data_IF_812117959945
#
_entry.id   IF_812117959945
#
_cell.length_a   1.000
_cell.length_b   1.000
_cell.length_c   1.000
_cell.angle_alpha   90.00
_cell.angle_beta   90.00
_cell.angle_gamma   90.00
#
_symmetry.space_group_name_H-M   'P 1'
#
loop_
_entity.id
_entity.type
_entity.pdbx_description
1 polymer ?
#
# COMPACT_ATOMS: atom_id res chain seq x y z
N UNK A 1 -23.67 0.36 3.12
CA UNK A 1 -23.14 -0.51 2.15
C UNK A 1 -21.86 0.19 1.30
N UNK A 2 -20.33 0.10 1.54
CA UNK A 2 -19.34 1.31 1.10
C UNK A 2 -18.68 0.07 -0.10
N UNK A 3 -18.76 0.45 -1.19
CA UNK A 3 -18.80 -0.06 -2.16
C UNK A 3 -17.09 -0.16 -2.39
N UNK A 4 -16.76 -1.17 -2.13
CA UNK A 4 -15.06 -1.42 -2.23
C UNK A 4 -14.48 -1.35 -3.57
N UNK A 5 -13.48 0.02 -4.29
CA UNK A 5 -13.38 -0.08 -5.10
C UNK A 5 -12.00 -0.89 -5.30
N UNK A 6 -11.25 -1.79 -6.20
CA UNK A 6 -10.60 -2.04 -6.25
C UNK A 6 -9.61 -0.97 -6.97
N UNK A 7 -8.51 -0.44 -6.17
CA UNK A 7 -7.54 0.67 -6.45
C UNK A 7 -6.60 0.32 -7.16
N UNK A 8 -5.78 0.33 -8.23
CA UNK A 8 -4.63 0.01 -8.94
C UNK A 8 -3.59 1.07 -8.75
N UNK A 9 -2.88 0.55 -7.44
CA UNK A 9 -1.55 1.61 -7.39
C UNK A 9 -0.82 2.82 -7.78
N UNK A 10 -1.21 2.13 -9.65
CA UNK A 10 -0.44 3.69 -10.33
C UNK A 10 -1.64 4.58 -10.47
N UNK A 11 -2.68 4.05 -10.49
CA UNK A 11 -3.44 4.69 -10.86
C UNK A 11 -4.08 5.96 -9.71
N UNK A 12 -4.45 5.07 -8.11
CA UNK A 12 -3.91 6.25 -6.95
C UNK A 12 -2.72 6.94 -7.06
N UNK A 13 -1.79 6.52 -7.47
CA UNK A 13 -0.22 7.65 -7.47
C UNK A 13 -0.51 8.64 -8.57
N UNK A 14 -1.25 8.08 -9.43
CA UNK A 14 -1.26 9.79 -10.67
C UNK A 14 -2.12 10.72 -9.93
N UNK A 15 -3.38 10.00 -9.70
CA UNK A 15 -4.61 10.95 -9.24
C UNK A 15 -4.38 11.68 -8.13
N UNK A 16 -3.75 10.89 -6.76
CA UNK A 16 -3.15 12.02 -5.95
C UNK A 16 -1.66 13.08 -6.11
N UNK A 17 -0.73 12.20 -6.86
CA UNK A 17 -0.26 13.50 -8.00
C UNK A 17 -0.46 14.75 -8.62
N UNK A 18 -1.30 14.49 -9.25
CA UNK A 18 -2.95 15.10 -9.85
C UNK A 18 -3.02 16.01 -8.79
N UNK A 19 -3.94 15.83 -7.91
CA UNK A 19 -4.21 16.91 -7.02
C UNK A 19 -3.21 17.63 -6.06
N UNK A 20 -2.14 16.91 -5.15
CA UNK A 20 -1.60 17.45 -5.04
C UNK A 20 -0.99 18.82 -5.76
N UNK A 21 -0.40 18.90 -7.13
CA UNK A 21 -0.08 19.71 -7.92
C UNK A 21 -1.41 20.72 -7.94
N UNK A 22 -2.54 20.27 -8.07
CA UNK A 22 -3.90 21.31 -8.31
C UNK A 22 -3.92 22.39 -7.01
N UNK A 23 -3.59 21.24 -5.82
CA UNK A 23 -3.47 22.11 -4.66
C UNK A 23 -2.73 23.27 -4.37
N UNK A 24 -1.65 22.68 -4.85
CA UNK A 24 -0.57 24.20 -4.93
C UNK A 24 -0.47 24.84 -5.68
N UNK A 25 -1.60 25.06 -6.70
CA UNK A 25 -1.95 25.83 -8.13
C UNK A 25 -1.42 26.00 -8.58
N UNK A 26 -0.22 24.64 -9.08
CA UNK A 26 0.04 24.60 -10.40
C UNK A 26 -0.85 24.12 -11.52
N UNK A 27 -0.05 25.09 -12.58
CA UNK A 27 -0.87 25.02 -14.01
C UNK A 27 -0.75 23.15 -14.61
N UNK A 28 -1.67 22.29 -13.78
CA UNK A 28 -1.84 20.90 -14.60
C UNK A 28 -3.47 20.47 -14.53
N UNK A 29 -3.21 19.96 -15.75
CA UNK A 29 -5.01 19.37 -15.92
C UNK A 29 -5.06 17.99 -16.26
N UNK A 30 -5.72 17.18 -15.91
CA UNK A 30 -6.26 15.60 -16.38
C UNK A 30 -7.31 15.68 -17.44
N UNK A 31 -6.78 15.38 -18.59
CA UNK A 31 -7.63 15.52 -19.89
C UNK A 31 -7.00 14.16 -20.47
N UNK A 32 -8.15 13.88 -21.99
CA UNK A 32 -7.85 12.81 -22.93
C UNK A 32 -6.99 13.94 -23.99
N UNK A 33 -5.91 13.28 -24.21
CA UNK A 33 -5.59 13.74 -25.62
C UNK A 33 -6.35 13.56 -26.63
N UNK A 34 -6.91 14.89 -27.36
CA UNK A 34 -8.31 14.66 -28.02
C UNK A 34 -7.92 14.82 -29.65
N UNK A 35 -5.97 15.41 -30.41
CA UNK A 35 -6.04 15.72 -31.23
C UNK A 35 -5.36 14.90 -31.89
N UNK A 36 -5.26 14.55 -33.45
CA UNK A 36 -4.49 13.81 -34.15
C UNK A 36 -3.09 14.39 -34.38
N UNK A 37 -2.19 14.27 -33.95
CA UNK A 37 -0.64 14.94 -33.86
C UNK A 37 0.18 14.22 -33.84
N UNK A 38 1.43 14.73 -34.32
CA UNK A 38 2.88 14.48 -33.82
C UNK A 38 2.87 14.37 -32.41
N UNK A 39 2.97 13.06 -31.75
CA UNK A 39 3.81 12.98 -30.49
C UNK A 39 5.06 12.46 -30.49
N UNK A 40 6.03 12.48 -29.19
CA UNK A 40 7.26 12.59 -29.40
C UNK A 40 6.98 11.93 -28.10
N UNK A 41 6.75 10.49 -27.62
CA UNK A 41 7.40 10.05 -26.41
C UNK A 41 8.78 10.33 -25.76
N UNK A 42 8.32 11.09 -24.21
CA UNK A 42 9.79 10.80 -23.85
C UNK A 42 9.64 10.69 -22.32
N UNK A 43 10.67 10.04 -22.27
CA UNK A 43 10.93 9.35 -20.92
C UNK A 43 12.26 9.69 -19.85
N UNK A 44 11.93 10.11 -18.05
CA UNK A 44 13.38 9.64 -17.95
C UNK A 44 13.95 8.46 -17.74
N UNK A 45 15.74 7.72 -17.71
CA UNK A 45 15.75 6.95 -18.49
C UNK A 45 16.11 5.80 -17.07
N UNK A 46 16.16 6.44 -15.93
CA UNK A 46 15.46 5.30 -14.92
C UNK A 46 14.20 5.10 -14.61
N UNK A 47 13.12 5.41 -14.85
CA UNK A 47 11.81 5.02 -15.26
C UNK A 47 11.39 5.92 -14.67
N UNK A 48 11.21 6.96 -14.02
CA UNK A 48 10.99 7.57 -12.58
C UNK A 48 9.25 8.33 -13.06
N UNK A 49 9.55 8.29 -14.50
CA UNK A 49 8.22 9.43 -15.06
C UNK A 49 8.47 9.14 -16.53
N UNK A 50 7.46 9.37 -17.13
CA UNK A 50 7.42 9.27 -18.71
C UNK A 50 6.48 10.21 -19.50
N UNK A 51 6.19 10.36 -20.32
CA UNK A 51 4.86 11.11 -21.35
C UNK A 51 5.35 11.58 -22.24
N UNK A 52 4.30 12.45 -23.46
CA UNK A 52 4.24 12.68 -24.45
C UNK A 52 4.43 14.30 -24.38
N UNK A 53 4.85 14.63 -25.42
CA UNK A 53 5.00 15.57 -25.91
C UNK A 53 5.08 15.96 -27.49
N UNK A 54 3.92 17.36 -27.93
CA UNK A 54 3.55 17.59 -29.40
C UNK A 54 4.68 18.22 -30.06
N UNK A 55 5.20 17.47 -31.32
CA UNK A 55 6.51 17.69 -31.67
C UNK A 55 6.44 19.18 -32.24
N UNK A 56 5.01 19.87 -32.65
CA UNK A 56 4.87 21.21 -33.02
C UNK A 56 5.37 22.61 -31.85
N UNK A 57 5.16 21.58 -30.25
CA UNK A 57 5.56 22.66 -29.40
C UNK A 57 6.77 22.73 -29.23
N UNK A 58 7.77 21.74 -29.49
CA UNK A 58 9.28 21.90 -29.66
C UNK A 58 9.85 22.67 -30.44
N UNK A 59 9.19 23.57 -31.33
CA UNK A 59 9.85 23.89 -32.34
C UNK A 59 10.06 25.76 -32.10
N UNK A 60 9.64 26.23 -31.36
CA UNK A 60 10.07 27.17 -30.85
C UNK A 60 11.09 27.32 -29.80
N UNK A 61 11.33 26.44 -29.11
CA UNK A 61 12.61 26.03 -28.41
C UNK A 61 13.83 25.97 -29.30
N UNK A 62 13.75 25.33 -30.42
CA UNK A 62 14.81 25.27 -30.99
C UNK A 62 15.35 26.25 -32.21
N UNK A 63 14.48 26.60 -32.74
CA UNK A 63 14.42 27.82 -33.22
C UNK A 63 12.99 28.76 -33.60
N UNK A 64 12.61 30.01 -33.53
CA UNK A 64 11.34 30.49 -33.63
C UNK A 64 10.89 30.27 -35.03
N UNK A 65 12.15 30.35 -36.13
CA UNK A 65 11.81 30.68 -37.20
C UNK A 65 10.89 29.15 -37.92
N UNK A 66 11.53 28.10 -37.08
CA UNK A 66 10.45 26.73 -37.04
C UNK A 66 8.95 26.82 -36.47
N UNK A 67 9.17 27.68 -35.93
CA UNK A 67 7.51 27.62 -35.63
C UNK A 67 5.82 28.24 -36.65
N UNK A 68 5.27 26.78 -37.04
CA UNK A 68 4.64 26.62 -37.57
C UNK A 68 4.63 25.56 -39.04
N UNK A 69 5.90 25.70 -39.36
CA UNK A 69 6.46 24.75 -40.20
C UNK A 69 6.14 23.16 -40.44
N UNK A 70 5.51 23.10 -41.65
CA UNK A 70 5.19 21.52 -41.47
C UNK A 70 6.88 20.62 -41.87
N UNK A 71 7.08 20.04 -41.33
CA UNK A 71 8.05 19.31 -41.09
C UNK A 71 8.57 17.80 -41.85
N UNK A 72 9.75 17.45 -43.11
CA UNK A 72 9.86 16.45 -43.48
C UNK A 72 10.42 15.44 -42.31
N UNK A 73 10.23 14.30 -42.71
CA UNK A 73 10.41 13.17 -41.38
C UNK A 73 11.88 13.15 -40.63
N UNK A 74 13.19 13.50 -41.60
CA UNK A 74 14.42 13.69 -41.42
C UNK A 74 14.94 14.73 -40.14
N UNK A 75 13.78 16.10 -39.99
CA UNK A 75 13.61 17.12 -39.18
C UNK A 75 12.91 16.70 -37.80
N UNK A 76 12.31 15.62 -38.22
CA UNK A 76 11.54 15.30 -36.80
C UNK A 76 12.66 13.84 -36.34
N UNK A 77 13.62 13.05 -36.88
CA UNK A 77 13.96 12.67 -36.65
C UNK A 77 15.71 13.37 -35.82
N UNK A 78 16.22 14.66 -36.05
CA UNK A 78 17.15 15.15 -35.70
C UNK A 78 16.61 15.97 -34.51
N UNK A 79 15.53 16.00 -34.39
CA UNK A 79 14.58 16.56 -33.20
C UNK A 79 14.83 15.50 -32.09
N UNK A 80 14.50 14.37 -32.85
CA UNK A 80 14.73 13.29 -31.50
C UNK A 80 15.75 12.86 -31.11
N UNK A 81 16.73 13.01 -31.67
CA UNK A 81 18.53 12.41 -31.40
C UNK A 81 18.56 13.70 -30.59
N UNK A 82 18.54 15.66 -30.81
CA UNK A 82 18.61 16.54 -30.66
C UNK A 82 18.36 16.53 -28.96
N UNK A 83 17.27 16.17 -28.75
CA UNK A 83 16.31 15.80 -27.49
C UNK A 83 17.30 14.92 -26.59
N UNK A 84 17.72 13.77 -27.01
CA UNK A 84 18.67 12.58 -26.68
C UNK A 84 19.85 12.37 -26.40
N UNK A 85 20.56 13.79 -26.98
CA UNK A 85 22.05 14.57 -27.03
C UNK A 85 21.91 15.26 -25.81
N UNK A 86 21.05 16.04 -25.83
CA UNK A 86 21.22 17.25 -25.22
C UNK A 86 20.89 17.00 -23.44
N UNK A 87 21.89 17.80 -22.66
CA UNK A 87 21.88 17.40 -20.95
C UNK A 87 20.39 17.64 -20.14
N UNK A 88 19.94 18.77 -20.97
CA UNK A 88 19.01 19.51 -20.48
C UNK A 88 18.10 20.42 -21.49
N UNK A 89 17.19 19.79 -22.12
CA UNK A 89 16.80 20.53 -23.52
C UNK A 89 15.36 20.67 -22.81
N UNK A 90 14.73 20.68 -21.72
CA UNK A 90 13.76 20.84 -21.24
C UNK A 90 13.89 21.32 -19.82
N UNK A 91 13.51 22.62 -19.51
CA UNK A 91 13.36 22.94 -18.41
C UNK A 91 12.46 22.96 -17.38
N UNK A 92 12.26 21.70 -16.63
CA UNK A 92 11.42 21.44 -15.66
C UNK A 92 11.31 21.90 -14.64
N UNK A 93 10.58 22.51 -13.77
CA UNK A 93 10.09 23.21 -12.75
C UNK A 93 9.95 22.06 -11.30
N UNK A 94 9.45 21.07 -12.02
CA UNK A 94 8.39 19.94 -10.72
C UNK A 94 9.59 19.03 -10.33
N UNK A 95 10.16 19.03 -9.10
CA UNK A 95 11.07 18.17 -8.33
C UNK A 95 11.01 16.38 -8.95
N UNK A 96 9.67 16.06 -8.67
CA UNK A 96 9.55 15.13 -9.82
C UNK A 96 9.69 14.36 -10.50
N UNK A 97 9.91 15.61 -11.84
CA UNK A 97 10.51 15.53 -13.27
C UNK A 97 11.44 15.41 -13.51
N UNK A 98 12.33 15.49 -12.33
CA UNK A 98 13.92 15.63 -12.42
C UNK A 98 14.58 14.18 -13.37
N UNK A 99 15.42 14.65 -14.09
CA UNK A 99 15.77 13.77 -15.16
C UNK A 99 17.52 14.05 -15.34
N UNK A 100 18.36 13.05 -15.49
CA UNK A 100 19.74 13.44 -15.85
C UNK A 100 19.71 13.40 -17.32
N UNK A 101 18.85 12.12 -17.98
CA UNK A 101 19.29 12.02 -19.60
C UNK A 101 17.28 11.90 -19.92
N UNK A 102 16.96 12.36 -20.77
CA UNK A 102 15.79 12.06 -21.44
C UNK A 102 15.83 10.69 -22.60
N UNK A 103 15.31 9.43 -22.47
CA UNK A 103 14.80 8.72 -23.36
C UNK A 103 14.02 9.25 -24.58
N UNK A 104 14.27 9.26 -25.50
CA UNK A 104 13.37 9.92 -26.91
C UNK A 104 12.41 8.75 -27.41
N UNK A 105 11.23 8.41 -27.60
CA UNK A 105 11.00 7.14 -28.49
C UNK A 105 10.94 7.84 -30.06
N UNK A 106 10.31 6.63 -31.25
CA UNK A 106 9.76 7.19 -32.27
C UNK A 106 8.42 8.18 -32.50
N UNK A 107 8.68 9.19 -33.15
CA UNK A 107 7.86 9.86 -33.40
C UNK A 107 6.48 9.08 -34.01
N UNK A 108 5.11 9.24 -33.43
CA UNK A 108 3.85 8.40 -33.36
C UNK A 108 2.85 10.03 -33.83
N UNK A 109 2.65 9.60 -35.18
CA UNK A 109 1.68 10.37 -36.03
C UNK A 109 0.47 9.93 -35.51
N UNK A 110 -0.93 10.02 -34.86
CA UNK A 110 -1.79 9.63 -34.97
C UNK A 110 -2.64 10.22 -33.66
N UNK A 111 -4.01 9.67 -32.86
CA UNK A 111 -4.24 9.90 -31.72
C UNK A 111 -4.18 9.19 -30.71
N UNK A 112 -3.41 9.47 -29.98
CA UNK A 112 -3.36 8.84 -28.12
C UNK A 112 -4.38 8.30 -27.74
N UNK A 113 -4.59 7.19 -27.56
CA UNK A 113 -6.11 6.44 -27.20
C UNK A 113 -5.36 5.56 -25.85
N UNK A 114 -5.42 6.26 -24.99
CA UNK A 114 -4.86 5.73 -23.41
C UNK A 114 -6.09 5.36 -22.79
N UNK A 115 -6.11 4.05 -21.72
CA UNK A 115 -7.14 3.85 -20.94
C UNK A 115 -7.81 4.96 -20.24
N UNK A 116 -6.97 6.37 -19.70
CA UNK A 116 -7.07 6.39 -18.58
C UNK A 116 -6.92 7.75 -18.94
N UNK A 117 -6.88 9.22 -18.55
CA UNK A 117 -6.75 10.72 -18.81
C UNK A 117 -5.63 10.77 -18.35
N UNK A 118 -4.78 11.55 -19.24
CA UNK A 118 -3.29 11.89 -18.73
C UNK A 118 -3.01 13.22 -17.90
N UNK A 119 -2.53 13.20 -17.25
CA UNK A 119 -1.62 14.92 -16.85
C UNK A 119 -1.01 16.14 -18.05
N UNK A 120 -1.30 16.83 -18.21
CA UNK A 120 -1.18 18.07 -18.82
C UNK A 120 -0.45 18.88 -17.91
N UNK A 121 0.96 18.88 -17.87
CA UNK A 121 1.40 20.21 -17.41
C UNK A 121 1.87 21.29 -18.18
N UNK A 122 1.74 22.47 -17.50
CA UNK A 122 2.41 23.57 -18.69
C UNK A 122 4.03 23.91 -18.31
N UNK A 123 5.18 23.58 -18.90
CA UNK A 123 6.27 24.09 -18.02
C UNK A 123 7.13 25.42 -18.58
N UNK A 124 6.15 26.05 -18.94
CA UNK A 124 6.26 27.55 -19.28
C UNK A 124 6.88 27.68 -20.16
N UNK A 125 6.86 26.45 -21.52
CA UNK A 125 7.97 26.39 -22.63
C UNK A 125 6.89 25.54 -23.61
N UNK A 126 6.34 24.48 -23.13
CA UNK A 126 5.36 23.05 -23.44
C UNK A 126 4.26 22.90 -23.07
N UNK A 127 3.80 22.02 -23.30
CA UNK A 127 2.96 20.58 -22.76
C UNK A 127 3.84 19.54 -22.78
N UNK A 128 4.04 19.06 -21.74
CA UNK A 128 3.95 17.47 -21.54
C UNK A 128 2.63 17.02 -20.84
N UNK A 129 2.55 15.69 -21.39
CA UNK A 129 1.07 14.81 -21.21
C UNK A 129 1.77 13.76 -20.45
N UNK A 130 2.19 13.22 -19.14
CA UNK A 130 2.27 12.30 -18.43
C UNK A 130 1.57 10.89 -18.36
N UNK A 131 1.96 10.24 -18.93
CA UNK A 131 1.35 8.63 -18.36
C UNK A 131 1.80 8.11 -17.44
N UNK A 132 2.88 8.43 -17.01
CA UNK A 132 3.81 7.82 -15.47
C UNK A 132 3.96 9.02 -15.29
N UNK A 133 4.50 9.00 -13.52
CA UNK A 133 5.09 9.97 -12.64
C UNK A 133 5.13 8.94 -11.20
N UNK A 134 6.10 9.10 -10.41
CA UNK A 134 6.43 8.40 -9.36
C UNK A 134 5.53 9.77 -8.40
N UNK A 135 4.63 9.14 -7.48
CA UNK A 135 3.63 9.38 -6.08
C UNK A 135 4.28 10.92 -5.78
N UNK A 136 4.17 11.88 -5.75
CA UNK A 136 4.55 13.29 -5.21
C UNK A 136 4.03 12.79 -3.82
N UNK A 137 4.78 12.43 -2.74
CA UNK A 137 4.40 12.81 -1.46
C UNK A 137 5.08 13.86 -0.96
N UNK A 138 3.92 15.07 -0.70
CA UNK A 138 4.15 16.43 -0.22
C UNK A 138 4.02 15.77 1.19
N UNK A 139 4.85 16.32 2.39
CA UNK A 139 4.69 16.27 3.78
C UNK A 139 3.34 16.25 4.10
N UNK A 140 2.23 15.92 3.85
CA UNK A 140 1.21 16.26 4.12
C UNK A 140 0.10 15.13 3.95
N UNK A 141 0.79 14.07 3.64
CA UNK A 141 0.36 12.60 3.43
C UNK A 141 -0.24 12.68 5.27
N UNK A 142 -1.98 12.04 5.04
CA UNK A 142 -2.45 11.31 5.83
C UNK A 142 -1.15 10.70 7.14
N UNK A 143 -0.81 11.34 8.45
CA UNK A 143 0.30 10.24 8.77
C UNK A 143 -0.63 9.92 9.55
N UNK A 144 -0.94 8.02 9.17
CA UNK A 144 -1.40 6.97 9.94
C UNK A 144 -1.32 7.09 11.39
N UNK A 145 -1.90 7.69 12.33
CA UNK A 145 -1.93 8.03 13.67
C UNK A 145 -1.18 6.29 14.28
N UNK A 146 -0.10 5.86 14.04
CA UNK A 146 0.32 4.55 14.65
C UNK A 146 -0.06 4.06 15.46
N UNK A 147 -0.42 5.01 16.52
CA UNK A 147 -1.19 5.00 18.04
C UNK A 147 -2.33 4.84 18.24
N UNK A 148 -3.09 5.57 16.79
CA UNK A 148 -4.27 4.91 17.41
C UNK A 148 -5.20 3.93 16.80
N UNK A 149 -4.56 2.70 16.56
CA UNK A 149 -4.27 1.40 15.71
C UNK A 149 -4.34 0.40 16.63
N UNK A 150 -5.37 -0.59 16.72
CA UNK A 150 -5.60 -1.53 17.66
C UNK A 150 -5.64 -2.57 16.56
N UNK A 151 -4.70 -4.26 17.04
CA UNK A 151 -4.94 -4.73 16.81
C UNK A 151 -5.63 -6.03 17.67
N UNK A 152 -6.22 -7.17 17.49
CA UNK A 152 -7.35 -8.50 17.71
C UNK A 152 -5.90 -9.40 18.25
N UNK A 153 -5.08 -9.50 19.63
CA UNK A 153 -3.94 -10.90 19.75
C UNK A 153 -4.79 -11.40 20.55
N UNK A 154 -4.93 -12.90 20.34
CA UNK A 154 -5.66 -14.03 20.61
C UNK A 154 -3.87 -14.09 21.16
N UNK A 155 -3.87 -14.76 22.65
CA UNK A 155 -3.43 -15.96 22.99
C UNK A 155 -3.99 -16.93 23.44
N UNK A 156 -3.26 -18.03 22.69
CA UNK A 156 -3.78 -19.48 22.11
C UNK A 156 -3.12 -20.34 23.31
N UNK A 157 -3.67 -20.91 23.77
CA UNK A 157 -2.84 -21.96 25.25
C UNK A 157 -2.63 -23.62 24.45
N UNK A 158 -3.78 -23.68 23.60
CA UNK A 158 -3.59 -24.62 22.69
C UNK A 158 -4.57 -25.36 21.81
N UNK A 159 -4.28 -26.04 20.92
CA UNK A 159 -5.30 -26.48 19.67
C UNK A 159 -5.64 -27.68 19.61
N UNK A 160 -7.15 -28.63 19.43
CA UNK A 160 -6.69 -29.50 18.64
C UNK A 160 -7.53 -30.08 17.56
N UNK A 161 -6.86 -30.92 16.67
CA UNK A 161 -7.86 -30.85 15.47
C UNK A 161 -8.63 -31.98 15.45
N UNK A 162 -9.74 -31.95 15.01
CA UNK A 162 -11.01 -32.47 15.00
C UNK A 162 -11.72 -32.34 13.70
N UNK A 163 -12.68 -33.73 13.46
CA UNK A 163 -13.36 -33.75 12.53
C UNK A 163 -14.47 -32.99 12.35
N UNK A 164 -15.13 -32.34 11.13
CA UNK A 164 -16.56 -31.69 10.62
C UNK A 164 -17.27 -32.44 11.33
N UNK A 165 -17.79 -33.85 11.89
CA UNK A 165 -19.29 -34.40 12.22
C UNK A 165 -19.30 -34.12 14.11
N UNK A 166 -17.98 -34.07 14.67
CA UNK A 166 -17.20 -33.81 15.91
C UNK A 166 -17.90 -32.22 16.16
N UNK A 167 -17.71 -31.24 15.62
CA UNK A 167 -17.69 -30.10 15.32
C UNK A 167 -19.23 -29.63 15.45
N UNK A 168 -20.11 -30.24 15.26
CA UNK A 168 -21.35 -30.25 14.57
C UNK A 168 -22.35 -30.98 15.72
N UNK A 169 -21.66 -31.83 16.59
CA UNK A 169 -22.15 -32.39 17.32
C UNK A 169 -21.89 -32.15 19.17
N UNK A 170 -21.09 -31.34 18.77
CA UNK A 170 -20.55 -30.18 20.27
C UNK A 170 -21.61 -29.67 21.14
N UNK A 171 -21.92 -29.85 21.93
CA UNK A 171 -22.82 -29.02 22.81
C UNK A 171 -22.77 -28.71 23.99
N UNK A 172 -23.58 -27.47 24.74
CA UNK A 172 -23.16 -27.14 26.09
C UNK A 172 -22.85 -28.70 27.16
N UNK A 173 -21.93 -28.40 27.89
CA UNK A 173 -21.33 -29.56 28.62
C UNK A 173 -20.03 -29.97 28.15
N UNK A 174 -20.16 -30.64 27.10
CA UNK A 174 -18.95 -30.85 26.56
C UNK A 174 -17.81 -30.79 26.83
N UNK A 175 -16.32 -31.56 27.44
CA UNK A 175 -15.49 -31.20 27.70
C UNK A 175 -14.49 -31.67 26.46
N UNK A 176 -13.74 -30.82 25.71
CA UNK A 176 -12.45 -30.44 24.40
C UNK A 176 -11.68 -30.78 25.35
N UNK A 177 -11.05 -31.82 24.62
CA UNK A 177 -9.39 -31.72 25.07
C UNK A 177 -8.44 -31.09 24.13
N UNK A 178 -7.76 -30.52 24.54
CA UNK A 178 -6.20 -29.64 24.17
C UNK A 178 -5.27 -30.71 24.07
N UNK A 179 -5.26 -31.16 22.70
CA UNK A 179 -4.37 -32.19 22.50
C UNK A 179 -2.78 -32.07 21.96
N UNK A 180 -2.40 -30.45 21.16
CA UNK A 180 -1.58 -29.96 21.33
C UNK A 180 -1.12 -28.72 22.55
N UNK A 181 -0.53 -28.76 23.24
CA UNK A 181 -0.19 -28.05 24.05
C UNK A 181 0.86 -26.69 23.39
N UNK A 182 0.40 -25.74 23.53
CA UNK A 182 1.52 -24.47 22.79
C UNK A 182 0.31 -23.38 23.14
N UNK A 183 1.49 -22.80 24.20
CA UNK A 183 1.34 -21.73 24.69
C UNK A 183 2.06 -20.39 22.84
N UNK A 184 1.23 -19.27 22.18
CA UNK A 184 1.51 -19.03 21.88
C UNK A 184 0.64 -17.19 21.86
N UNK A 185 1.09 -16.21 21.58
CA UNK A 185 0.50 -15.20 20.67
C UNK A 185 0.18 -15.28 19.66
N UNK A 186 -1.08 -14.55 18.80
CA UNK A 186 -1.42 -14.97 17.46
C UNK A 186 -1.80 -13.18 16.61
N UNK A 187 -1.83 -12.32 16.25
CA UNK A 187 -2.19 -11.66 15.49
C UNK A 187 -2.94 -11.76 14.15
N UNK A 188 -4.47 -12.14 14.15
CA UNK A 188 -5.00 -12.69 12.74
C UNK A 188 -4.19 -13.86 12.48
N UNK A 189 -3.31 -14.64 11.60
CA UNK A 189 -3.39 -15.56 11.28
C UNK A 189 -1.67 -16.18 11.15
N UNK A 190 -0.66 -14.83 11.73
CA UNK A 190 0.44 -14.78 12.45
C UNK A 190 0.95 -14.85 13.35
N UNK A 191 1.75 -15.83 13.95
CA UNK A 191 2.64 -16.31 15.37
C UNK A 191 3.63 -14.84 15.18
N UNK A 192 3.63 -14.28 16.46
CA UNK A 192 4.02 -13.40 17.20
C UNK A 192 5.15 -13.86 18.19
N UNK A 193 5.03 -14.16 18.94
CA UNK A 193 6.00 -15.28 19.99
C UNK A 193 5.08 -16.60 20.72
N UNK A 194 5.60 -17.02 21.20
CA UNK A 194 5.48 -18.00 22.11
C UNK A 194 5.40 -17.66 23.39
N UNK A 195 4.27 -17.99 24.16
CA UNK A 195 3.91 -17.67 26.00
C UNK A 195 4.55 -19.24 26.81
N UNK A 196 5.26 -18.50 27.73
CA UNK A 196 5.45 -19.35 28.87
C UNK A 196 4.55 -18.84 29.81
N UNK A 197 3.96 -20.08 30.29
CA UNK A 197 2.61 -19.75 31.35
C UNK A 197 3.26 -20.52 32.82
N UNK A 198 3.25 -19.55 33.61
CA UNK A 198 3.45 -20.30 34.94
C UNK A 198 2.84 -21.53 35.12
N UNK A 199 3.87 -22.89 35.96
CA UNK A 199 3.21 -23.64 36.03
C UNK A 199 2.41 -23.60 37.26
N UNK A 200 1.97 -22.87 37.77
CA UNK A 200 0.83 -22.54 39.26
C UNK A 200 -0.31 -22.48 38.17
N UNK A 201 -0.73 -21.68 37.09
CA UNK A 201 -2.23 -22.52 36.52
C UNK A 201 -2.68 -23.72 35.80
N UNK A 202 -1.50 -24.46 35.44
CA UNK A 202 -1.71 -26.11 34.55
C UNK A 202 -2.40 -26.51 35.78
N UNK A 203 -3.74 -27.24 35.82
CA UNK A 203 -3.93 -29.04 36.67
C UNK A 203 -3.29 -29.91 35.72
N UNK A 204 -2.50 -30.48 36.65
CA UNK A 204 -1.59 -31.64 36.48
C UNK A 204 -2.36 -32.78 37.44
N UNK A 205 -2.98 -33.61 36.49
CA UNK A 205 -3.01 -34.76 37.21
C UNK A 205 -2.03 -35.32 38.41
N UNK A 206 -2.17 -35.31 39.21
CA UNK A 206 -1.39 -36.02 40.11
C UNK A 206 -1.73 -37.36 40.64
N UNK A 207 -1.42 -38.22 39.76
CA UNK A 207 -0.97 -39.72 40.15
C UNK A 207 0.02 -40.13 41.07
N UNK A 208 -0.49 -39.48 42.66
CA UNK A 208 0.37 -39.94 43.96
C UNK A 208 0.58 -41.48 44.16
N UNK A 209 2.02 -41.79 43.51
CA UNK A 209 2.50 -43.12 44.03
C UNK A 209 3.11 -42.63 45.20
N UNK A 210 2.69 -43.39 46.39
CA UNK A 210 3.36 -43.09 47.62
C UNK A 210 4.57 -43.82 47.55
N UNK A 211 5.66 -43.22 47.39
CA UNK A 211 6.97 -43.70 47.67
C UNK A 211 7.40 -42.81 48.65
N UNK A 212 7.15 -43.01 50.29
CA UNK A 212 8.13 -42.62 50.97
C UNK A 212 9.78 -42.17 50.70
N UNK A 213 10.44 -41.21 50.94
CA UNK A 213 11.17 -40.37 50.94
C UNK A 213 11.22 -39.50 51.41
N UNK A 214 11.38 -39.29 53.19
CA UNK A 214 11.88 -38.14 53.45
C UNK A 214 13.15 -37.47 53.07
N UNK A 215 13.08 -35.93 52.84
CA UNK A 215 14.26 -35.16 53.68
C UNK A 215 14.04 -33.85 53.76
N UNK A 216 14.28 -33.22 54.57
CA UNK A 216 14.19 -31.74 54.99
C UNK A 216 14.44 -30.24 54.14
N UNK A 217 13.41 -30.04 54.45
CA UNK A 217 13.74 -28.74 54.54
C UNK A 217 14.58 -27.40 54.22
N UNK A 218 14.12 -26.26 53.42
CA UNK A 218 14.39 -25.28 52.97
C UNK A 218 13.48 -24.10 52.79
N UNK A 219 13.25 -23.30 53.97
CA UNK A 219 11.82 -22.10 53.60
C UNK A 219 12.60 -20.82 52.64
N UNK A 220 11.51 -20.25 51.80
CA UNK A 220 12.16 -19.48 50.84
C UNK A 220 10.59 -18.89 50.93
N UNK A 221 10.85 -17.52 51.55
CA UNK A 221 9.69 -16.40 52.06
C UNK A 221 8.71 -16.08 50.56
N UNK A 222 7.46 -15.93 50.52
CA UNK A 222 6.04 -15.61 49.92
C UNK A 222 6.18 -14.22 50.23
N UNK A 223 6.21 -13.76 48.86
CA UNK A 223 6.32 -12.01 49.12
C UNK A 223 4.76 -11.68 48.20
N UNK A 224 3.63 -11.26 48.87
CA UNK A 224 2.30 -10.92 47.99
C UNK A 224 2.08 -9.82 47.79
N UNK A 225 1.67 -9.81 46.27
CA UNK A 225 1.25 -8.52 45.68
C UNK A 225 -0.10 -8.69 45.11
N UNK A 226 -0.91 -7.99 46.12
CA UNK A 226 -2.16 -7.49 45.08
C UNK A 226 -2.08 -6.59 44.66
N UNK A 227 -3.60 -6.82 43.22
CA UNK A 227 -3.85 -6.11 42.48
C UNK A 227 -5.37 -6.57 42.32
N UNK A 228 -6.17 -5.09 42.94
CA UNK A 228 -7.57 -4.59 42.66
C UNK A 228 -8.19 -4.52 41.20
N UNK A 229 -9.32 -5.14 40.96
CA UNK A 229 -9.97 -4.70 40.03
C UNK A 229 -10.76 -3.33 40.19
N UNK A 230 -11.28 -2.90 39.46
CA UNK A 230 -12.16 -2.30 38.73
C UNK A 230 -12.39 -1.41 37.33
N UNK A 231 -12.74 -2.07 36.66
CA UNK A 231 -14.07 -0.88 35.74
C UNK A 231 -14.80 -1.21 34.39
N UNK A 232 -16.08 -1.79 35.03
CA UNK A 232 -17.03 -2.17 34.15
C UNK A 232 -17.57 -1.25 32.94
N UNK A 233 -17.30 -2.31 31.93
CA UNK A 233 -17.93 -2.16 30.48
C UNK A 233 -19.21 -2.99 30.52
N UNK A 234 -20.08 -2.57 29.68
CA UNK A 234 -21.34 -3.54 29.37
C UNK A 234 -20.94 -3.71 28.08
N UNK A 235 -21.51 -5.33 28.49
CA UNK A 235 -21.60 -6.32 27.79
C UNK A 235 -22.42 -6.19 26.72
N UNK A 236 -22.17 -6.15 25.23
CA UNK A 236 -22.73 -6.35 24.02
C UNK A 236 -22.98 -8.02 24.17
N UNK A 237 -24.27 -8.04 24.24
CA UNK A 237 -25.23 -9.06 23.94
C UNK A 237 -25.33 -9.92 22.58
N UNK A 238 -25.33 -9.72 21.51
CA UNK A 238 -25.42 -9.48 20.03
C UNK A 238 -24.55 -9.02 18.90
N UNK A 239 -24.52 -10.28 17.99
CA UNK A 239 -23.73 -9.09 16.62
C UNK A 239 -24.82 -7.91 16.09
N UNK A 240 -26.40 -7.70 16.21
CA UNK A 240 -26.56 -6.93 15.45
C UNK A 240 -26.31 -5.60 15.99
N UNK A 241 -25.59 -5.45 17.45
CA UNK A 241 -25.54 -4.05 18.24
C UNK A 241 -24.08 -3.71 17.69
N UNK A 242 -23.55 -4.44 17.18
CA UNK A 242 -21.90 -3.82 16.34
C UNK A 242 -22.47 -2.67 15.96
N UNK A 243 -21.69 -1.60 15.85
CA UNK A 243 -21.87 -0.39 15.42
C UNK A 243 -21.11 -0.15 14.11
N UNK A 244 -21.03 -0.96 13.61
CA UNK A 244 -20.11 -1.60 12.22
C UNK A 244 -19.99 -2.41 11.68
N UNK A 245 -20.44 -2.60 10.48
CA UNK A 245 -20.38 -3.74 9.62
C UNK A 245 -19.25 -4.10 9.15
N UNK A 246 -18.82 -5.67 9.07
CA UNK A 246 -17.76 -6.67 8.55
C UNK A 246 -18.30 -6.88 7.51
N UNK A 247 -16.95 -7.01 6.46
CA UNK A 247 -16.73 -7.99 5.08
C UNK A 247 -15.67 -8.76 4.87
N UNK A 248 -15.27 -9.85 4.07
CA UNK A 248 -14.75 -10.51 4.10
C UNK A 248 -14.24 -10.72 2.57
N UNK A 249 -12.90 -10.64 1.95
CA UNK A 249 -12.49 -10.79 0.51
C UNK A 249 -11.29 -11.93 0.72
N UNK A 250 -11.30 -12.93 -0.86
CA UNK A 250 -10.82 -13.91 -0.65
C UNK A 250 -9.47 -13.42 -1.63
N UNK A 251 -8.37 -13.58 -1.08
CA UNK A 251 -7.14 -13.24 -2.00
C UNK A 251 -6.73 -14.67 -2.85
N UNK A 252 -6.48 -15.25 -3.96
CA UNK A 252 -6.05 -15.97 -4.11
C UNK A 252 -4.21 -15.84 -4.39
N UNK A 253 -3.61 -16.74 -4.30
CA UNK A 253 -2.50 -16.92 -3.97
C UNK A 253 -1.59 -17.25 -5.36
N UNK A 254 -0.40 -16.66 -5.62
CA UNK A 254 0.22 -16.67 -7.09
C UNK A 254 1.33 -18.04 -6.34
#
# INVERSE_FOLDING_TARGET
MFGLRKVNGNTHSFETTFQNWKEKGEDVALLMPEFSAKWLPIAEESGSWSGWVLLRELFPLISAELAGMALIPETERLIGEWLSLSSTPLNLKYPELKYNRLCVGKVFDGVLSPAQPLIRIWTGELNIWLDKVTVCQYENAPTLDKKSLYWPIYFVIGFSKTCYRTIVDIEVGDVLLISNNFAYAIIYNTKICDLIYPEELKMVDHFEYEEDFETDDFDIKKSEIEINDENDYQQINSFEDLPVKIEFVLGKKK
#
